data_IF_448052534395
#
_entry.id   IF_448052534395
#
_cell.length_a   1.000
_cell.length_b   1.000
_cell.length_c   1.000
_cell.angle_alpha   90.00
_cell.angle_beta   90.00
_cell.angle_gamma   90.00
#
_symmetry.space_group_name_H-M   'P 1'
#
loop_
_entity.id
_entity.type
_entity.pdbx_description
1 polymer ?
#
# COMPACT_ATOMS: atom_id res chain seq x y z
N UNK A 1 53.32 36.06 25.76
CA UNK A 1 51.89 36.61 25.26
C UNK A 1 51.17 35.25 25.49
N UNK A 2 50.35 35.11 26.67
CA UNK A 2 49.70 33.93 26.86
C UNK A 2 48.46 33.79 26.66
N UNK A 3 47.80 32.36 25.73
CA UNK A 3 46.24 32.60 25.90
C UNK A 3 45.86 31.99 26.81
N UNK A 4 44.67 32.18 27.48
CA UNK A 4 43.98 31.69 28.29
C UNK A 4 43.14 30.81 28.05
N UNK A 5 43.24 29.84 28.24
CA UNK A 5 42.08 28.46 27.77
C UNK A 5 41.03 28.65 28.97
N UNK A 6 40.01 29.46 28.69
CA UNK A 6 38.71 29.29 29.60
C UNK A 6 38.43 27.85 29.91
N UNK A 7 38.18 27.15 30.65
CA UNK A 7 37.53 26.05 30.96
C UNK A 7 35.95 25.78 30.71
N UNK A 8 35.44 25.60 29.71
CA UNK A 8 33.97 25.37 29.72
C UNK A 8 33.64 24.20 30.20
N UNK A 9 32.99 25.12 31.37
CA UNK A 9 32.27 24.88 32.40
C UNK A 9 30.87 23.47 31.86
N UNK A 10 30.88 22.17 32.00
CA UNK A 10 30.47 21.51 31.85
C UNK A 10 28.90 21.76 32.70
N UNK A 11 27.72 22.32 32.53
CA UNK A 11 26.80 22.36 33.66
C UNK A 11 26.30 20.75 33.89
N UNK A 12 26.62 19.85 34.93
CA UNK A 12 26.00 18.87 35.28
C UNK A 12 24.54 19.92 36.02
N UNK A 13 23.41 19.44 35.83
CA UNK A 13 22.12 19.64 36.64
C UNK A 13 21.97 18.54 37.91
N UNK A 14 23.00 19.11 39.08
CA UNK A 14 22.20 18.17 40.05
C UNK A 14 20.62 18.26 40.84
N UNK A 15 19.91 18.18 39.98
CA UNK A 15 18.47 18.09 40.48
C UNK A 15 17.77 16.82 40.11
N UNK A 16 17.45 16.20 41.35
CA UNK A 16 17.23 14.75 41.27
C UNK A 16 15.68 14.66 40.36
N UNK A 17 15.79 13.25 39.32
CA UNK A 17 14.17 13.75 38.71
C UNK A 17 13.47 13.71 39.10
N UNK A 18 12.15 14.58 38.95
CA UNK A 18 10.87 15.04 39.13
C UNK A 18 9.89 13.63 39.19
N UNK A 19 8.98 13.52 40.10
CA UNK A 19 8.30 11.98 39.58
C UNK A 19 7.42 12.21 38.49
N UNK A 20 7.22 13.45 38.04
CA UNK A 20 6.77 13.64 36.15
C UNK A 20 7.58 13.48 35.41
N UNK A 21 9.01 13.52 35.12
CA UNK A 21 9.46 13.01 34.46
C UNK A 21 10.24 11.68 34.41
N UNK A 22 10.25 10.96 35.74
CA UNK A 22 10.14 9.81 36.05
C UNK A 22 9.26 8.76 35.21
N UNK A 23 8.28 8.86 35.25
CA UNK A 23 6.23 8.92 34.94
C UNK A 23 6.96 8.44 33.37
N UNK A 24 7.55 9.64 32.36
CA UNK A 24 7.61 10.46 31.24
C UNK A 24 8.71 9.45 30.03
N UNK A 25 9.57 9.34 31.21
CA UNK A 25 11.10 8.71 30.44
C UNK A 25 10.40 6.95 30.94
N UNK A 26 9.92 6.60 32.06
CA UNK A 26 9.63 5.09 31.74
C UNK A 26 8.52 5.10 30.79
N UNK A 27 7.78 5.49 30.47
CA UNK A 27 7.04 5.08 28.76
C UNK A 27 7.45 5.59 28.06
N UNK A 28 8.61 6.30 27.41
CA UNK A 28 9.16 6.71 26.41
C UNK A 28 10.06 5.09 26.35
N UNK A 29 10.98 5.28 27.52
CA UNK A 29 11.68 3.48 27.35
C UNK A 29 10.39 2.51 27.15
N UNK A 30 9.48 2.10 27.77
CA UNK A 30 8.53 1.28 27.52
C UNK A 30 7.98 1.21 25.58
N UNK A 31 7.87 2.84 25.46
CA UNK A 31 7.42 2.29 23.91
C UNK A 31 8.38 2.27 23.02
N UNK A 32 9.74 2.71 23.15
CA UNK A 32 10.86 2.56 22.29
C UNK A 32 11.65 0.95 22.37
N UNK A 33 10.97 0.63 23.27
CA UNK A 33 11.24 -1.49 23.30
C UNK A 33 10.27 -1.86 22.94
N UNK A 34 9.13 -1.55 22.85
CA UNK A 34 8.29 -1.98 22.08
C UNK A 34 8.10 -2.21 20.24
N UNK A 35 8.77 -0.95 20.12
CA UNK A 35 9.04 -0.34 18.67
C UNK A 35 10.27 -1.11 18.13
N UNK A 36 11.31 -1.11 18.48
CA UNK A 36 12.55 -2.45 18.74
C UNK A 36 12.02 -3.62 17.94
N UNK A 37 10.76 -3.89 19.43
CA UNK A 37 10.07 -5.75 19.10
C UNK A 37 9.80 -5.75 17.54
N UNK A 38 8.94 -4.55 17.66
CA UNK A 38 7.81 -4.63 16.23
C UNK A 38 8.58 -4.52 14.95
N UNK A 39 9.62 -3.44 15.07
CA UNK A 39 10.91 -3.54 13.97
C UNK A 39 11.63 -5.07 13.81
N UNK A 40 12.00 -5.39 14.81
CA UNK A 40 12.42 -6.94 14.77
C UNK A 40 11.45 -8.05 14.14
N UNK A 41 10.45 -8.04 14.39
CA UNK A 41 9.28 -8.89 13.92
C UNK A 41 9.21 -8.44 12.42
N UNK A 42 9.00 -7.59 12.06
CA UNK A 42 8.62 -7.47 10.38
C UNK A 42 9.93 -7.53 10.33
N UNK A 43 11.74 -7.47 10.49
CA UNK A 43 12.69 -8.12 9.65
C UNK A 43 12.47 -9.40 9.88
N UNK A 44 12.15 -10.11 10.60
CA UNK A 44 12.34 -12.13 10.88
C UNK A 44 10.84 -12.26 9.81
N UNK A 45 10.36 -11.70 9.01
CA UNK A 45 9.02 -11.93 8.21
C UNK A 45 9.42 -11.24 7.20
N UNK A 46 9.96 -10.21 6.64
CA UNK A 46 10.32 -9.52 5.49
C UNK A 46 11.63 -9.86 4.69
N UNK A 47 11.62 -10.37 3.50
CA UNK A 47 12.37 -11.28 2.19
C UNK A 47 13.70 -10.06 2.42
N UNK A 48 14.78 -10.35 2.04
CA UNK A 48 16.12 -10.20 1.57
C UNK A 48 16.35 -8.58 2.32
N UNK A 49 17.02 -7.47 1.45
CA UNK A 49 16.92 -6.25 1.88
C UNK A 49 16.01 -5.58 2.64
N UNK A 50 14.63 -5.75 2.52
CA UNK A 50 13.92 -5.42 3.30
C UNK A 50 14.10 -5.71 4.64
N UNK A 51 14.24 -7.06 4.92
CA UNK A 51 14.86 -7.24 6.40
C UNK A 51 15.80 -6.68 7.44
N UNK A 52 17.08 -7.03 6.35
CA UNK A 52 17.75 -5.97 7.21
C UNK A 52 18.02 -4.75 6.84
N UNK A 53 17.21 -3.91 6.42
CA UNK A 53 16.63 -2.25 6.83
C UNK A 53 16.33 -2.29 7.92
N UNK A 54 15.37 -3.27 8.28
CA UNK A 54 14.12 -3.32 8.89
C UNK A 54 14.77 -3.46 10.88
N UNK A 55 15.98 -4.45 10.22
CA UNK A 55 16.71 -4.95 11.52
C UNK A 55 17.37 -3.94 11.95
N UNK A 56 18.13 -2.60 11.10
CA UNK A 56 18.81 -1.90 11.52
C UNK A 56 17.96 -0.73 11.67
N UNK A 57 16.97 -0.68 11.59
CA UNK A 57 15.84 0.62 12.24
C UNK A 57 15.94 -0.16 13.56
N UNK A 58 15.51 -1.55 14.09
CA UNK A 58 15.32 -2.03 15.20
C UNK A 58 16.33 -2.06 16.29
N UNK A 59 17.22 -1.92 15.74
CA UNK A 59 18.72 -1.54 16.14
C UNK A 59 19.03 0.09 16.80
N UNK A 60 18.78 0.90 15.53
CA UNK A 60 18.58 2.27 16.21
C UNK A 60 17.29 2.60 17.22
N UNK A 61 16.22 2.19 17.24
CA UNK A 61 15.33 2.20 18.41
C UNK A 61 16.04 1.48 19.54
N UNK A 62 16.82 0.41 19.71
CA UNK A 62 17.31 0.24 21.10
C UNK A 62 18.55 0.84 21.18
N UNK A 63 18.71 2.36 20.97
CA UNK A 63 19.82 3.52 21.27
C UNK A 63 19.22 4.27 21.67
N UNK A 64 17.82 4.01 21.49
CA UNK A 64 16.75 5.12 21.57
C UNK A 64 16.54 5.02 23.41
N UNK A 65 16.40 3.48 23.63
CA UNK A 65 15.74 3.01 24.73
C UNK A 65 16.87 2.89 25.59
N UNK A 66 18.40 2.97 25.33
CA UNK A 66 19.49 3.36 26.12
C UNK A 66 19.84 4.23 26.21
N UNK A 67 19.37 5.92 25.83
CA UNK A 67 19.36 7.25 26.35
C UNK A 67 18.36 7.48 27.78
N UNK A 68 16.93 6.43 27.20
CA UNK A 68 16.05 7.13 28.59
C UNK A 68 16.16 5.86 29.67
N UNK A 69 17.21 4.65 29.69
CA UNK A 69 17.55 4.13 30.98
C UNK A 69 18.99 4.87 31.43
N UNK A 70 19.55 5.49 31.03
CA UNK A 70 20.74 6.19 31.21
C UNK A 70 20.10 7.41 31.95
N UNK A 71 18.76 7.95 31.68
CA UNK A 71 18.01 9.43 32.44
C UNK A 71 17.61 8.79 33.81
N UNK A 72 16.78 7.35 33.08
CA UNK A 72 16.69 6.94 35.12
C UNK A 72 17.09 6.25 36.09
N UNK A 73 18.43 5.66 35.51
CA UNK A 73 19.13 5.29 36.41
C UNK A 73 18.85 4.52 37.40
N UNK A 74 18.81 4.19 38.23
CA UNK A 74 17.95 2.87 39.25
C UNK A 74 16.33 3.10 39.32
N UNK A 75 16.11 4.49 38.43
CA UNK A 75 14.12 4.07 38.62
C UNK A 75 13.95 3.33 37.17
N UNK A 76 14.80 2.74 36.10
CA UNK A 76 14.95 1.81 35.27
C UNK A 76 14.23 0.20 35.32
N UNK A 77 14.29 0.17 36.83
CA UNK A 77 13.70 -1.34 36.92
C UNK A 77 12.56 -1.59 37.26
N UNK A 78 11.98 -0.50 37.57
CA UNK A 78 10.31 -0.51 37.29
C UNK A 78 9.88 -0.54 35.72
N UNK A 79 9.68 -1.61 35.02
CA UNK A 79 9.39 -1.21 33.74
C UNK A 79 7.64 -1.12 33.62
N UNK A 80 7.80 0.40 32.82
CA UNK A 80 5.92 0.65 32.40
C UNK A 80 5.57 -0.11 31.84
N UNK A 81 3.97 -0.23 31.00
CA UNK A 81 3.72 -0.61 30.06
C UNK A 81 3.85 0.16 28.95
N UNK A 82 4.02 -0.37 27.82
CA UNK A 82 3.97 0.71 26.45
C UNK A 82 2.42 0.93 26.21
N UNK A 83 2.09 2.24 25.48
CA UNK A 83 0.90 2.85 25.31
C UNK A 83 0.60 1.92 24.52
N UNK A 84 -1.27 2.07 24.93
CA UNK A 84 -1.93 1.53 23.88
C UNK A 84 -1.84 1.20 22.71
N UNK A 85 -1.02 2.56 22.09
CA UNK A 85 -0.74 2.43 20.80
C UNK A 85 0.23 1.78 20.44
N UNK A 86 1.01 1.43 20.77
CA UNK A 86 2.50 0.70 20.55
C UNK A 86 1.88 -1.19 20.75
N UNK A 87 0.95 -1.34 22.17
CA UNK A 87 0.44 -2.78 22.01
C UNK A 87 -0.47 -3.02 20.81
N UNK A 88 -1.49 -2.23 20.30
CA UNK A 88 -1.98 -2.17 19.35
C UNK A 88 -1.62 -2.69 18.08
N UNK A 89 -0.37 -1.43 17.78
CA UNK A 89 0.60 -2.01 16.57
C UNK A 89 1.58 -3.12 16.60
N UNK A 90 1.77 -3.51 18.02
CA UNK A 90 2.15 -5.01 17.89
C UNK A 90 1.34 -5.96 17.95
N UNK A 91 0.00 -6.25 17.82
CA UNK A 91 -0.73 -7.15 17.85
C UNK A 91 -1.03 -6.97 15.76
N UNK A 92 -1.15 -5.61 15.55
CA UNK A 92 -1.45 -6.01 14.26
C UNK A 92 0.02 -6.49 13.29
N UNK A 93 1.19 -5.98 13.86
CA UNK A 93 2.13 -6.79 13.37
C UNK A 93 2.24 -8.13 13.31
N UNK A 94 1.44 -8.90 14.55
CA UNK A 94 1.51 -10.31 14.66
C UNK A 94 0.55 -10.77 13.43
N UNK A 95 -0.34 -10.21 12.96
CA UNK A 95 -1.66 -10.62 12.59
C UNK A 95 -2.24 -10.34 11.48
N UNK A 96 -1.81 -9.07 10.37
CA UNK A 96 -1.93 -8.23 9.60
C UNK A 96 -0.41 -8.30 8.69
N UNK A 97 -0.24 -8.03 7.58
CA UNK A 97 0.54 -8.09 6.85
C UNK A 97 1.57 -6.79 6.99
N UNK A 98 3.19 -6.74 6.59
CA UNK A 98 4.10 -6.34 6.98
C UNK A 98 3.73 -4.23 6.31
N UNK A 99 3.28 -4.48 5.58
CA UNK A 99 2.65 -3.23 4.51
C UNK A 99 1.84 -2.40 5.32
N UNK A 100 0.95 -3.38 5.94
CA UNK A 100 -0.35 -2.49 6.55
C UNK A 100 0.47 -2.13 8.00
N UNK A 101 1.52 -2.65 8.20
CA UNK A 101 1.70 -2.07 9.75
C UNK A 101 2.84 -1.33 8.96
N UNK A 102 3.70 -1.44 8.15
CA UNK A 102 4.32 0.13 7.93
C UNK A 102 3.86 0.98 8.03
N UNK A 103 2.97 1.10 7.59
CA UNK A 103 2.26 2.28 6.89
C UNK A 103 1.37 3.06 8.46
N UNK A 104 1.10 2.38 9.41
CA UNK A 104 1.08 2.68 10.95
C UNK A 104 2.32 3.27 11.47
N UNK A 105 3.52 2.20 11.37
CA UNK A 105 4.84 2.71 12.33
C UNK A 105 5.61 3.92 11.12
N UNK A 106 4.88 4.58 10.00
CA UNK A 106 5.08 5.71 9.56
C UNK A 106 4.58 6.77 10.24
N UNK A 107 2.92 6.56 9.98
CA UNK A 107 2.41 7.85 10.78
C UNK A 107 2.88 7.75 12.54
N UNK A 108 3.19 6.78 13.18
CA UNK A 108 3.87 7.08 14.59
C UNK A 108 4.96 7.62 14.70
N UNK A 109 5.93 7.71 13.81
CA UNK A 109 7.47 8.02 13.68
C UNK A 109 7.27 9.83 13.35
N UNK A 110 6.45 10.12 12.40
CA UNK A 110 5.97 11.20 12.24
C UNK A 110 5.05 12.19 13.24
N UNK A 111 4.82 11.50 14.14
CA UNK A 111 3.94 12.65 15.78
C UNK A 111 5.32 11.91 16.88
N UNK A 112 6.53 11.78 16.73
CA UNK A 112 7.84 11.39 17.71
C UNK A 112 7.10 12.96 18.58
N UNK A 113 7.38 12.60 20.16
CA UNK A 113 7.53 14.28 20.91
C UNK A 113 8.47 14.80 21.20
N UNK A 114 9.59 14.05 20.89
CA UNK A 114 11.40 14.34 20.58
C UNK A 114 11.50 15.68 20.34
N UNK A 115 10.91 15.76 19.20
CA UNK A 115 11.77 17.59 19.21
C UNK A 115 11.19 18.64 19.66
N UNK A 116 9.94 18.39 20.58
CA UNK A 116 9.52 19.14 21.87
C UNK A 116 9.93 18.95 23.58
N UNK A 117 10.73 17.77 23.33
CA UNK A 117 10.93 17.61 24.87
C UNK A 117 12.24 17.63 24.88
N UNK A 118 12.55 18.51 25.96
CA UNK A 118 13.69 19.01 26.22
C UNK A 118 14.80 18.04 26.74
N UNK A 119 14.60 16.67 27.43
CA UNK A 119 15.06 15.62 27.81
C UNK A 119 15.66 15.00 26.78
N UNK A 120 14.71 14.60 25.37
CA UNK A 120 15.36 14.09 24.27
C UNK A 120 16.48 14.92 23.62
N UNK A 121 17.52 13.91 23.01
CA UNK A 121 18.72 14.35 22.24
C UNK A 121 17.78 14.85 20.80
N UNK A 122 18.61 16.12 20.24
CA UNK A 122 18.45 16.49 19.29
C UNK A 122 18.88 15.48 17.57
N UNK A 123 19.57 14.42 18.32
CA UNK A 123 20.30 13.24 17.52
C UNK A 123 19.06 12.19 17.78
N UNK A 124 18.53 11.74 18.44
CA UNK A 124 16.96 11.41 18.47
C UNK A 124 15.90 11.73 17.70
N UNK A 125 15.80 12.98 17.89
CA UNK A 125 14.99 14.00 17.01
C UNK A 125 14.85 13.59 15.65
N UNK A 126 16.29 13.87 15.21
CA UNK A 126 16.58 13.49 13.91
C UNK A 126 16.95 12.06 13.31
N UNK A 127 16.93 11.14 14.05
CA UNK A 127 16.85 9.29 13.65
C UNK A 127 15.65 9.03 13.22
N UNK A 128 14.55 9.87 14.31
CA UNK A 128 12.81 9.81 14.02
C UNK A 128 12.68 10.00 12.23
N UNK A 129 13.09 11.19 12.36
CA UNK A 129 12.89 11.85 10.64
C UNK A 129 13.06 10.75 10.12
N UNK A 130 14.45 10.23 10.44
CA UNK A 130 15.00 9.76 8.73
C UNK A 130 14.86 7.93 8.80
N UNK A 131 13.83 7.41 10.15
CA UNK A 131 12.93 6.31 10.28
C UNK A 131 11.68 6.87 9.58
N UNK A 132 11.03 7.90 9.91
CA UNK A 132 9.96 8.13 9.13
C UNK A 132 9.98 8.26 7.62
N UNK A 133 11.11 8.39 6.90
CA UNK A 133 11.22 8.19 5.76
C UNK A 133 11.79 7.19 4.89
N UNK A 134 12.78 5.55 5.99
CA UNK A 134 12.79 4.93 5.67
C UNK A 134 11.69 3.87 5.62
N UNK A 135 10.78 4.30 6.83
CA UNK A 135 9.46 3.37 6.63
C UNK A 135 8.69 3.80 5.38
N UNK A 136 8.81 5.30 5.40
CA UNK A 136 8.13 5.57 3.80
C UNK A 136 8.64 5.19 2.92
N UNK A 137 9.59 4.99 2.53
CA UNK A 137 10.18 4.33 1.01
C UNK A 137 9.77 2.47 1.17
N UNK A 138 9.94 2.28 2.66
CA UNK A 138 9.43 0.62 2.33
C UNK A 138 7.89 0.26 2.23
N UNK A 139 7.47 1.29 2.95
CA UNK A 139 5.96 1.37 2.29
C UNK A 139 5.28 1.36 1.16
N UNK A 140 6.26 2.18 0.32
CA UNK A 140 5.56 2.90 -0.83
C UNK A 140 5.76 1.68 -2.02
N UNK A 141 7.30 0.28 -1.57
CA UNK A 141 7.45 -0.55 -2.44
C UNK A 141 6.58 -1.41 -2.51
N UNK A 142 6.12 -1.91 -1.07
CA UNK A 142 4.91 -2.52 -0.48
C UNK A 142 3.32 -2.08 -0.99
N UNK A 143 3.03 -0.84 -1.62
CA UNK A 143 2.09 -0.30 -1.86
C UNK A 143 1.66 -0.56 -3.11
N UNK A 144 2.55 -0.36 -4.00
CA UNK A 144 2.79 -0.45 -5.16
C UNK A 144 2.48 -1.88 -5.63
N UNK A 145 3.31 -2.93 -5.30
CA UNK A 145 2.88 -4.32 -5.26
C UNK A 145 1.27 -4.74 -4.83
N UNK A 146 0.85 -4.03 -3.73
CA UNK A 146 -0.73 -4.38 -3.32
C UNK A 146 -1.40 -3.37 -4.37
N UNK A 147 -1.36 -2.24 -4.73
CA UNK A 147 -1.69 -1.74 -5.21
C UNK A 147 -3.18 -1.94 -6.20
N UNK A 148 -3.28 -3.20 -7.14
CA UNK A 148 -3.71 -3.70 -8.21
C UNK A 148 -4.87 -4.23 -7.11
N UNK A 149 -4.34 -5.42 -6.42
CA UNK A 149 -5.21 -6.34 -5.73
C UNK A 149 -6.24 -5.83 -4.63
N UNK A 150 -5.90 -5.00 -4.05
CA UNK A 150 -6.49 -3.93 -2.75
C UNK A 150 -7.20 -2.83 -3.08
N UNK A 151 -6.90 -2.40 -4.41
CA UNK A 151 -7.73 -1.51 -4.73
C UNK A 151 -9.26 -2.29 -5.44
N UNK A 152 -8.67 -3.03 -6.41
CA UNK A 152 -9.56 -4.16 -6.55
C UNK A 152 -10.68 -4.42 -5.09
N UNK A 153 -10.01 -4.76 -4.09
CA UNK A 153 -10.88 -5.38 -3.20
C UNK A 153 -12.03 -4.18 -1.62
N UNK A 154 -11.15 -3.09 -2.38
CA UNK A 154 -11.77 -2.06 -1.62
C UNK A 154 -13.24 -1.85 -2.09
N UNK A 155 -12.63 -1.28 -3.44
CA UNK A 155 -13.69 -1.23 -4.42
C UNK A 155 -14.99 -2.12 -4.59
N UNK A 156 -14.42 -3.58 -4.88
CA UNK A 156 -15.94 -4.49 -4.66
C UNK A 156 -16.28 -4.37 -3.70
N UNK A 157 -15.81 -4.63 -2.48
CA UNK A 157 -16.64 -4.39 -1.05
C UNK A 157 -17.46 -3.33 -1.05
N UNK A 158 -16.43 -2.19 -1.26
CA UNK A 158 -17.67 -0.70 -0.83
C UNK A 158 -18.56 -0.10 -2.07
N UNK A 159 -18.32 -0.56 -3.43
CA UNK A 159 -19.45 -0.97 -4.22
C UNK A 159 -20.88 -2.04 -3.42
N UNK A 160 -20.47 -2.79 -3.18
CA UNK A 160 -21.44 -4.24 -3.01
C UNK A 160 -21.69 -3.33 -1.64
N UNK A 161 -21.06 -3.04 -0.66
CA UNK A 161 -22.13 -2.33 0.94
C UNK A 161 -23.06 -1.52 0.06
N UNK A 162 -22.50 -0.42 -0.83
CA UNK A 162 -23.52 0.81 -1.05
C UNK A 162 -24.49 0.67 -2.03
N UNK A 163 -24.38 -0.67 -3.01
CA UNK A 163 -24.89 -0.41 -4.14
C UNK A 163 -26.46 -1.32 -3.56
N UNK A 164 -25.85 -2.36 -2.63
CA UNK A 164 -27.03 -2.98 -2.26
C UNK A 164 -27.83 -2.57 -0.94
N UNK A 165 -27.03 -1.86 -0.32
CA UNK A 165 -28.06 -0.95 0.72
C UNK A 165 -28.79 -0.30 0.34
N UNK A 166 -28.46 0.45 -0.88
CA UNK A 166 -29.48 1.91 -1.34
C UNK A 166 -30.45 0.73 -2.05
N UNK A 167 -30.37 -0.61 -2.77
CA UNK A 167 -31.22 -1.40 -3.42
C UNK A 167 -32.44 -1.96 -2.07
N UNK A 168 -31.87 -2.20 -1.29
CA UNK A 168 -32.62 -2.83 0.39
C UNK A 168 -33.28 -1.26 0.66
N UNK A 169 -32.94 -0.50 0.74
CA UNK A 169 -33.47 0.57 1.33
C UNK A 169 -34.47 1.39 0.42
N UNK A 170 -34.36 1.44 -0.95
CA UNK A 170 -35.48 2.07 -1.84
C UNK A 170 -36.80 0.74 -1.69
N UNK A 171 -36.30 -0.60 -1.91
CA UNK A 171 -37.36 -1.43 -2.31
C UNK A 171 -38.26 -1.79 -0.67
N UNK A 172 -37.38 -1.40 0.64
CA UNK A 172 -37.82 -1.30 2.18
C UNK A 172 -38.86 -0.20 1.76
N UNK A 173 -38.95 1.07 1.46
CA UNK A 173 -39.62 2.24 1.44
C UNK A 173 -40.58 2.25 0.59
N UNK A 174 -41.29 1.02 0.30
CA UNK A 174 -42.31 0.30 -1.10
C UNK A 174 -43.26 -0.14 0.32
N UNK A 175 -42.45 -0.44 0.77
CA UNK A 175 -43.55 -1.28 2.01
C UNK A 175 -43.79 -2.33 1.49
N UNK A 176 -43.46 -3.53 0.81
CA UNK A 176 -43.28 -4.68 0.19
C UNK A 176 -43.09 -5.62 1.61
N UNK A 177 -42.97 -6.91 1.42
CA UNK A 177 -42.83 -8.13 2.41
C UNK A 177 -41.62 -8.04 2.52
N UNK A 178 -40.97 -8.09 3.55
CA UNK A 178 -39.31 -8.52 4.34
C UNK A 178 -38.81 -9.86 3.12
N UNK A 179 -39.29 -10.58 2.90
CA UNK A 179 -39.42 -12.03 1.87
C UNK A 179 -38.80 -11.08 0.30
N UNK A 180 -39.79 -10.07 0.20
CA UNK A 180 -39.24 -9.42 -1.01
C UNK A 180 -38.19 -8.88 -1.51
N UNK A 181 -37.80 -7.87 -0.16
CA UNK A 181 -36.62 -7.18 0.08
C UNK A 181 -35.53 -7.69 0.04
N UNK A 182 -35.27 -9.18 0.77
CA UNK A 182 -34.15 -10.19 1.11
C UNK A 182 -34.16 -10.73 -0.41
N UNK A 183 -35.27 -11.52 -1.36
CA UNK A 183 -34.67 -11.87 -2.52
C UNK A 183 -34.23 -10.53 -3.46
N UNK A 184 -34.69 -9.67 -2.95
CA UNK A 184 -33.81 -8.35 -4.62
C UNK A 184 -32.91 -7.91 -3.68
N UNK A 185 -32.29 -8.16 -2.62
CA UNK A 185 -30.81 -8.29 -2.05
C UNK A 185 -30.39 -9.42 -2.57
N UNK A 186 -30.47 -10.47 -2.34
CA UNK A 186 -29.58 -11.41 -2.85
C UNK A 186 -29.84 -11.62 -4.64
N UNK A 187 -30.49 -11.17 -5.32
CA UNK A 187 -30.47 -10.76 -6.82
C UNK A 187 -29.49 -9.66 -7.21
N UNK A 188 -29.31 -8.61 -6.31
CA UNK A 188 -28.68 -7.53 -6.63
C UNK A 188 -27.43 -7.90 -5.93
N UNK A 189 -27.03 -8.83 -5.11
CA UNK A 189 -25.36 -9.10 -4.75
C UNK A 189 -24.89 -10.14 -5.70
N UNK A 190 -26.09 -10.98 -6.05
CA UNK A 190 -25.58 -12.02 -7.12
C UNK A 190 -25.01 -11.14 -8.55
N UNK A 191 -26.23 -10.59 -8.95
CA UNK A 191 -26.20 -9.62 -10.15
C UNK A 191 -24.58 -8.54 -10.46
N UNK A 192 -24.70 -7.79 -9.56
CA UNK A 192 -23.56 -7.40 -8.67
C UNK A 192 -22.42 -7.90 -9.15
N UNK A 193 -22.12 -9.07 -8.44
CA UNK A 193 -20.77 -9.57 -8.07
C UNK A 193 -20.64 -10.42 -9.35
N UNK A 194 -21.52 -10.88 -10.16
CA UNK A 194 -21.22 -10.92 -11.92
C UNK A 194 -20.97 -10.08 -12.58
N UNK A 195 -21.28 -9.06 -12.66
CA UNK A 195 -21.25 -7.94 -13.18
C UNK A 195 -19.84 -7.27 -13.17
N UNK A 196 -19.17 -7.07 -12.00
CA UNK A 196 -17.91 -6.74 -11.44
C UNK A 196 -16.82 -7.63 -11.81
N UNK A 197 -16.96 -8.71 -11.67
CA UNK A 197 -16.52 -10.10 -12.03
C UNK A 197 -15.81 -10.37 -13.42
N UNK A 198 -16.80 -10.14 -14.18
CA UNK A 198 -17.36 -9.87 -15.55
C UNK A 198 -16.33 -8.94 -16.44
N UNK A 199 -16.78 -7.48 -15.32
CA UNK A 199 -15.86 -6.45 -15.99
C UNK A 199 -14.22 -6.42 -15.90
N UNK A 200 -14.37 -6.98 -14.54
CA UNK A 200 -12.44 -7.47 -14.39
C UNK A 200 -11.80 -8.30 -15.45
N UNK A 201 -12.46 -9.38 -15.35
CA UNK A 201 -12.16 -10.27 -16.97
C UNK A 201 -11.90 -9.59 -18.18
N UNK A 202 -12.80 -9.09 -18.18
CA UNK A 202 -12.04 -8.23 -19.58
C UNK A 202 -11.70 -7.14 -19.68
N UNK A 203 -11.53 -6.55 -18.50
CA UNK A 203 -10.56 -5.38 -18.28
C UNK A 203 -9.03 -5.92 -18.39
N UNK A 204 -8.97 -7.19 -17.92
CA UNK A 204 -7.42 -7.42 -17.64
C UNK A 204 -6.84 -7.87 -18.62
N UNK A 205 -8.05 -8.38 -19.35
CA UNK A 205 -7.37 -9.65 -20.41
C UNK A 205 -7.64 -7.87 -21.82
N UNK A 206 -8.08 -7.41 -21.93
CA UNK A 206 -7.69 -6.36 -22.75
C UNK A 206 -6.62 -5.17 -22.43
N UNK A 207 -6.25 -5.29 -21.30
CA UNK A 207 -4.66 -4.58 -20.71
C UNK A 207 -3.53 -5.79 -21.38
N UNK A 208 -3.11 -6.80 -20.98
CA UNK A 208 -2.68 -7.59 -21.59
C UNK A 208 -2.81 -7.83 -23.12
N UNK A 209 -3.87 -7.96 -23.69
CA UNK A 209 -3.62 -7.32 -25.38
C UNK A 209 -3.38 -6.46 -26.08
N UNK A 210 -3.45 -4.94 -25.37
CA UNK A 210 -2.60 -4.12 -25.57
C UNK A 210 -0.70 -3.95 -25.22
N UNK A 211 -1.31 -4.66 -23.97
CA UNK A 211 0.73 -4.94 -23.88
C UNK A 211 1.35 -5.86 -24.90
N UNK A 212 0.76 -6.90 -25.16
CA UNK A 212 1.25 -8.31 -26.04
C UNK A 212 1.45 -6.95 -27.09
N UNK A 213 0.19 -6.43 -27.83
CA UNK A 213 -0.13 -5.75 -28.46
C UNK A 213 1.55 -4.79 -29.15
N UNK A 214 1.65 -3.81 -28.30
CA UNK A 214 2.77 -3.42 -28.08
C UNK A 214 4.13 -4.26 -27.78
N UNK A 215 4.20 -5.11 -27.30
CA UNK A 215 5.50 -5.38 -27.23
C UNK A 215 6.34 -5.66 -28.33
N UNK A 216 7.92 -5.34 -28.48
CA UNK A 216 8.49 -5.60 -29.90
C UNK A 216 8.39 -6.73 -30.96
N UNK A 217 8.07 -6.75 -31.81
CA UNK A 217 8.05 -8.15 -32.45
C UNK A 217 9.84 -8.67 -32.61
N UNK A 218 9.89 -9.72 -32.72
CA UNK A 218 10.94 -10.54 -32.73
C UNK A 218 12.00 -10.26 -33.76
N UNK A 219 10.70 -9.88 -34.90
CA UNK A 219 11.09 -9.67 -36.46
C UNK A 219 12.45 -8.65 -36.70
N UNK A 220 12.78 -7.63 -35.52
CA UNK A 220 13.99 -6.96 -35.63
C UNK A 220 15.20 -8.23 -34.88
N UNK A 221 15.18 -8.83 -34.28
CA UNK A 221 16.07 -10.01 -34.52
C UNK A 221 16.01 -10.40 -35.18
N UNK A 222 15.04 -11.42 -35.77
CA UNK A 222 15.37 -12.27 -36.94
C UNK A 222 15.93 -11.67 -37.76
N UNK A 223 15.63 -10.86 -38.25
CA UNK A 223 15.94 -9.80 -40.22
C UNK A 223 17.26 -9.11 -39.52
N UNK A 224 17.44 -8.58 -38.62
CA UNK A 224 18.98 -7.89 -37.92
C UNK A 224 20.01 -8.39 -38.97
N UNK A 225 20.36 -9.19 -39.16
CA UNK A 225 21.88 -10.10 -40.61
C UNK A 225 21.59 -9.83 -41.79
N UNK A 226 20.19 -9.76 -41.82
CA UNK A 226 19.93 -9.46 -43.46
C UNK A 226 19.69 -8.22 -43.72
N UNK A 227 19.58 -7.41 -43.00
CA UNK A 227 19.74 -5.13 -43.14
C UNK A 227 20.89 -5.16 -43.93
N UNK A 228 20.89 -4.07 -44.90
CA UNK A 228 21.73 -3.32 -45.55
C UNK A 228 22.69 -2.70 -44.20
N UNK A 229 23.88 -2.38 -44.15
CA UNK A 229 24.58 -2.41 -42.96
C UNK A 229 24.20 -0.02 -42.78
N UNK A 230 24.49 -0.32 -44.38
CA UNK A 230 24.33 1.38 -44.00
C UNK A 230 23.09 1.66 -44.58
N UNK A 231 21.93 1.21 -45.12
CA UNK A 231 20.57 1.98 -45.66
C UNK A 231 19.66 0.78 -44.71
N UNK A 232 19.65 1.61 -43.25
CA UNK A 232 18.54 0.17 -42.90
C UNK A 232 17.57 1.44 -42.09
N UNK A 233 16.25 1.54 -41.91
CA UNK A 233 15.60 1.91 -40.72
C UNK A 233 15.83 1.34 -39.47
N UNK A 234 16.40 0.60 -38.49
CA UNK A 234 16.54 -0.02 -37.58
C UNK A 234 16.28 1.06 -36.61
N UNK A 235 17.10 2.23 -36.75
CA UNK A 235 17.41 3.26 -35.67
C UNK A 235 16.04 4.20 -35.61
N UNK A 236 14.80 3.91 -36.61
CA UNK A 236 13.76 4.23 -36.65
C UNK A 236 12.49 3.82 -35.50
N UNK A 237 13.22 2.48 -35.79
CA UNK A 237 12.46 1.53 -34.32
C UNK A 237 12.58 2.07 -33.25
N UNK A 238 13.80 1.96 -32.88
CA UNK A 238 14.29 2.72 -31.46
C UNK A 238 13.85 3.92 -31.40
N UNK A 239 14.02 4.99 -32.07
CA UNK A 239 12.94 6.42 -31.82
C UNK A 239 11.80 6.59 -31.82
N UNK A 240 10.55 5.71 -32.65
CA UNK A 240 9.56 5.65 -32.40
C UNK A 240 9.34 4.66 -31.03
N UNK A 241 10.00 3.99 -30.31
CA UNK A 241 9.76 3.15 -29.13
C UNK A 241 10.31 4.66 -27.42
N UNK A 242 10.72 5.89 -28.31
CA UNK A 242 11.12 7.08 -27.39
C UNK A 242 12.38 7.22 -27.28
N UNK A 243 13.39 6.37 -27.67
CA UNK A 243 14.96 6.63 -27.56
C UNK A 243 15.04 7.59 -28.23
N UNK A 244 16.36 8.73 -27.62
CA UNK A 244 17.07 9.61 -28.19
C UNK A 244 17.83 9.76 -29.44
N UNK A 245 18.07 9.97 -30.38
CA UNK A 245 18.32 10.16 -31.82
C UNK A 245 19.85 9.33 -31.25
N UNK A 246 20.83 9.71 -30.44
CA UNK A 246 22.05 9.02 -30.20
C UNK A 246 21.96 7.86 -29.89
N UNK A 247 21.19 7.11 -28.53
CA UNK A 247 21.11 6.39 -28.22
C UNK A 247 20.60 5.24 -29.13
N UNK A 248 19.27 5.69 -29.89
CA UNK A 248 18.91 4.45 -31.01
C UNK A 248 20.05 4.36 -32.05
N UNK A 249 20.37 5.26 -32.66
CA UNK A 249 21.75 5.12 -33.27
C UNK A 249 22.41 4.17 -33.19
N UNK A 250 22.76 3.98 -31.38
CA UNK A 250 23.92 2.96 -30.80
C UNK A 250 23.50 1.82 -30.90
N UNK A 251 21.96 1.65 -30.18
CA UNK A 251 21.62 0.38 -30.31
C UNK A 251 21.01 -0.30 -31.53
N UNK A 252 21.39 0.65 -32.51
CA UNK A 252 20.77 -0.20 -34.14
C UNK A 252 22.32 -0.45 -34.42
N UNK A 253 23.76 0.26 -34.24
CA UNK A 253 24.76 0.08 -34.61
C UNK A 253 25.01 -1.12 -33.96
N UNK A 254 25.09 -1.38 -32.68
CA UNK A 254 25.16 -2.29 -31.81
C UNK A 254 24.26 -4.10 -32.22
N UNK A 255 23.24 -4.36 -32.52
CA UNK A 255 22.42 -4.70 -33.23
C UNK A 255 23.25 -5.45 -34.32
N UNK A 256 23.23 -4.31 -35.57
CA UNK A 256 24.50 -4.89 -36.97
C UNK A 256 25.32 -5.46 -36.16
N UNK A 257 25.99 -5.42 -35.21
CA UNK A 257 27.21 -5.81 -35.07
C UNK A 257 28.75 -5.14 -34.89
N UNK A 258 27.68 -3.71 -35.03
CA UNK A 258 28.91 -2.82 -35.23
C UNK A 258 29.25 -2.23 -33.49
N UNK A 259 30.25 -2.67 -32.88
CA UNK A 259 30.75 -2.30 -31.61
C UNK A 259 31.56 -1.54 -31.51
N UNK A 260 31.83 -1.01 -32.71
CA UNK A 260 33.57 0.09 -32.39
C UNK A 260 32.54 2.06 -32.97
N UNK A 261 31.59 2.08 -32.20
CA UNK A 261 30.94 3.47 -32.33
C UNK A 261 31.83 4.46 -31.87
N UNK A 262 32.01 5.43 -32.09
CA UNK A 262 32.42 6.78 -31.26
C UNK A 262 31.52 8.04 -30.69
N UNK A 263 30.20 7.01 -29.84
CA UNK A 263 29.30 7.54 -28.98
C UNK A 263 30.24 7.32 -27.35
N UNK A 264 29.57 7.90 -26.60
CA UNK A 264 29.98 8.07 -25.54
C UNK A 264 29.79 7.00 -24.57
N UNK A 265 31.20 6.72 -24.11
CA UNK A 265 31.72 5.13 -23.03
C UNK A 265 30.77 4.83 -22.56
N UNK A 266 29.81 5.66 -21.94
CA UNK A 266 28.66 5.22 -20.85
C UNK A 266 27.80 4.51 -21.54
N UNK A 267 27.38 4.80 -23.03
CA UNK A 267 26.09 4.00 -23.44
C UNK A 267 27.29 2.73 -24.11
N UNK A 268 28.33 2.27 -23.89
CA UNK A 268 28.84 1.09 -24.67
C UNK A 268 28.25 0.02 -23.76
N UNK A 269 28.51 -1.19 -24.10
CA UNK A 269 28.54 -2.19 -23.25
C UNK A 269 29.21 -2.46 -22.50
N UNK A 270 29.32 -2.38 -21.38
CA UNK A 270 31.56 -2.62 -20.66
C UNK A 270 31.38 -3.74 -20.41
N UNK A 271 30.67 -4.74 -20.14
CA UNK A 271 30.41 -6.02 -20.00
C UNK A 271 31.58 -6.66 -21.11
N UNK A 272 32.52 -7.08 -21.19
CA UNK A 272 33.65 -7.66 -21.67
C UNK A 272 33.05 -9.40 -21.51
N UNK A 273 32.43 -9.39 -21.20
CA UNK A 273 31.74 -11.28 -20.58
C UNK A 273 30.45 -11.26 -21.44
N UNK A 274 30.15 -10.00 -21.92
CA UNK A 274 28.56 -9.80 -22.90
C UNK A 274 28.88 -10.41 -24.28
N UNK A 275 30.22 -9.48 -24.57
CA UNK A 275 31.06 -9.76 -25.73
C UNK A 275 31.51 -10.95 -26.26
N UNK A 276 32.03 -11.76 -25.34
CA UNK A 276 32.56 -13.31 -25.04
C UNK A 276 31.31 -13.97 -25.51
N UNK A 277 29.91 -13.98 -25.14
CA UNK A 277 29.47 -14.56 -25.49
C UNK A 277 28.26 -14.84 -26.84
N UNK A 278 28.06 -12.97 -27.28
CA UNK A 278 28.09 -12.94 -28.41
C UNK A 278 28.68 -13.58 -29.11
N UNK A 279 30.29 -13.91 -29.06
CA UNK A 279 31.42 -14.33 -30.09
C UNK A 279 31.27 -15.72 -30.14
N UNK A 280 30.64 -16.62 -29.02
CA UNK A 280 29.76 -17.85 -28.95
C UNK A 280 28.72 -18.49 -29.28
N UNK A 281 28.35 -17.82 -29.86
CA UNK A 281 26.86 -18.39 -30.56
C UNK A 281 25.80 -18.58 -29.16
N UNK A 282 26.21 -17.82 -27.45
CA UNK A 282 25.36 -18.54 -26.68
C UNK A 282 24.65 -17.47 -26.13
N UNK A 283 23.82 -16.30 -26.81
CA UNK A 283 23.26 -15.08 -26.62
C UNK A 283 22.10 -16.06 -26.44
N UNK A 284 21.67 -16.44 -24.67
CA UNK A 284 20.31 -16.22 -24.20
C UNK A 284 20.39 -14.23 -24.03
N UNK A 285 19.08 -13.76 -24.81
CA UNK A 285 18.84 -13.06 -25.06
C UNK A 285 18.12 -12.02 -23.49
N UNK A 286 20.20 -11.71 -22.88
CA UNK A 286 19.83 -10.46 -21.68
C UNK A 286 19.54 -9.33 -22.24
N UNK A 287 18.46 -8.83 -23.18
CA UNK A 287 17.96 -7.73 -22.96
C UNK A 287 17.04 -8.18 -21.80
N UNK A 288 17.80 -7.17 -20.59
CA UNK A 288 16.86 -6.50 -19.75
C UNK A 288 15.68 -5.05 -20.17
N UNK A 289 15.10 -5.84 -21.30
CA UNK A 289 13.69 -5.10 -21.15
C UNK A 289 13.19 -5.19 -19.77
N UNK A 290 12.57 -3.86 -19.13
CA UNK A 290 12.00 -4.02 -17.78
C UNK A 290 11.59 -5.49 -17.51
N UNK A 291 12.00 -6.55 -16.67
CA UNK A 291 11.62 -7.62 -16.03
C UNK A 291 10.44 -7.95 -16.97
N UNK A 292 9.79 -8.86 -18.22
CA UNK A 292 8.69 -8.83 -18.36
C UNK A 292 7.66 -9.73 -17.09
N UNK A 293 8.41 -10.43 -16.19
CA UNK A 293 7.44 -11.21 -15.17
C UNK A 293 6.91 -10.02 -14.15
N UNK A 294 7.72 -8.94 -13.67
CA UNK A 294 7.24 -8.00 -12.78
C UNK A 294 5.60 -7.50 -13.29
N UNK A 295 5.62 -7.06 -14.62
CA UNK A 295 4.33 -6.41 -15.14
C UNK A 295 3.02 -7.28 -15.17
N UNK A 296 3.43 -8.55 -15.76
CA UNK A 296 2.31 -9.40 -15.94
C UNK A 296 2.05 -10.25 -14.43
N UNK A 297 3.40 -10.32 -13.79
CA UNK A 297 2.87 -10.89 -12.09
C UNK A 297 1.90 -9.90 -11.84
N UNK A 298 1.61 -8.35 -11.56
CA UNK A 298 1.44 -7.33 -11.08
C UNK A 298 -0.28 -8.00 -11.96
N UNK A 299 -0.32 -7.92 -12.85
CA UNK A 299 -1.68 -8.14 -13.51
C UNK A 299 -2.62 -9.56 -12.63
N UNK A 300 -2.08 -10.06 -11.97
CA UNK A 300 -2.24 -12.04 -11.82
C UNK A 300 -3.04 -12.33 -12.85
N UNK A 301 -3.78 -13.49 -13.18
CA UNK A 301 -4.54 -13.86 -13.75
C UNK A 301 -6.20 -13.77 -13.89
N UNK A 302 -6.41 -13.95 -15.37
CA UNK A 302 -7.80 -12.90 -15.71
C UNK A 302 -8.63 -13.37 -14.74
N UNK A 303 -8.84 -14.65 -14.25
CA UNK A 303 -9.86 -15.16 -13.78
C UNK A 303 -9.73 -15.27 -11.99
N UNK A 304 -8.27 -15.03 -11.40
CA UNK A 304 -7.94 -14.56 -10.31
C UNK A 304 -8.54 -13.32 -9.83
N UNK A 305 -8.20 -12.09 -10.76
CA UNK A 305 -8.76 -10.41 -10.86
C UNK A 305 -10.50 -11.20 -10.48
N UNK A 306 -11.06 -11.27 -11.56
CA UNK A 306 -12.69 -11.45 -11.96
C UNK A 306 -13.14 -12.44 -10.32
N UNK A 307 -12.57 -13.75 -9.90
CA UNK A 307 -12.77 -14.45 -8.75
C UNK A 307 -12.89 -13.45 -7.58
N UNK A 308 -11.81 -12.56 -7.17
CA UNK A 308 -11.55 -11.81 -6.78
C UNK A 308 -12.19 -10.52 -6.13
N UNK A 309 -12.75 -9.52 -7.24
CA UNK A 309 -13.69 -8.73 -7.68
C UNK A 309 -14.82 -9.14 -7.48
N UNK A 310 -15.42 -10.53 -8.15
CA UNK A 310 -16.54 -11.14 -6.99
C UNK A 310 -16.57 -11.20 -5.83
N UNK A 311 -16.04 -12.06 -5.38
CA UNK A 311 -15.48 -12.50 -4.04
C UNK A 311 -15.89 -11.22 -2.98
N UNK A 312 -14.95 -10.07 -3.56
CA UNK A 312 -15.14 -8.91 -2.29
C UNK A 312 -16.10 -7.73 -2.76
N UNK A 313 -16.67 -7.91 -3.93
CA UNK A 313 -18.02 -7.23 -4.31
C UNK A 313 -19.43 -8.29 -2.97
N UNK A 314 -19.31 -9.66 -3.48
CA UNK A 314 -20.12 -10.30 -2.59
C UNK A 314 -20.23 -10.51 -1.21
N UNK A 315 -19.14 -10.20 -0.31
CA UNK A 315 -18.91 -9.96 0.60
C UNK A 315 -18.98 -8.36 1.24
N UNK A 316 -18.98 -7.76 0.80
CA UNK A 316 -19.80 -5.85 1.01
C UNK A 316 -21.51 -6.07 1.06
N UNK A 317 -21.83 -6.70 -0.13
CA UNK A 317 -23.11 -7.06 -0.14
C UNK A 317 -23.93 -7.83 0.48
N UNK A 318 -23.42 -8.71 1.11
CA UNK A 318 -24.11 -9.63 1.71
C UNK A 318 -24.73 -8.80 3.33
N UNK A 319 -24.21 -8.11 3.74
CA UNK A 319 -24.13 -7.37 4.95
C UNK A 319 -25.26 -6.58 4.97
N UNK A 320 -25.96 -5.42 4.01
CA UNK A 320 -26.90 -5.53 4.36
C UNK A 320 -28.27 -6.14 4.52
N UNK A 321 -27.63 -7.54 3.64
CA UNK A 321 -29.13 -8.53 3.60
C UNK A 321 -29.42 -9.27 5.17
N UNK A 322 -28.00 -9.55 5.82
CA UNK A 322 -28.24 -10.32 7.29
C UNK A 322 -28.95 -10.48 8.34
N UNK A 323 -29.36 -9.04 8.81
CA UNK A 323 -30.94 -9.42 9.53
C UNK A 323 -32.05 -9.70 8.86
N UNK A 324 -32.16 -9.49 7.63
CA UNK A 324 -33.18 -10.70 7.51
C UNK A 324 -32.76 -12.34 7.37
N UNK A 325 -31.96 -12.70 6.59
CA UNK A 325 -31.42 -13.84 7.07
C UNK A 325 -31.75 -13.65 8.53
N UNK A 326 -31.83 -13.12 9.63
CA UNK A 326 -31.50 -13.91 10.84
C UNK A 326 -33.43 -13.18 11.21
N UNK A 327 -34.30 -13.36 10.84
CA UNK A 327 -35.77 -12.92 10.99
C UNK A 327 -36.16 -11.97 11.19
N UNK A 328 -35.21 -11.06 10.97
CA UNK A 328 -35.43 -9.14 11.10
C UNK A 328 -36.53 -9.05 10.26
N UNK A 329 -37.73 -8.11 10.01
CA UNK A 329 -38.23 -7.61 9.40
C UNK A 329 -38.53 -6.21 9.38
N UNK A 330 -39.58 -5.61 8.59
CA UNK A 330 -39.39 -3.98 8.58
C UNK A 330 -38.73 -3.06 8.74
N UNK A 331 -38.76 -2.23 9.37
CA UNK A 331 -38.25 -1.16 10.41
C UNK A 331 -36.56 -1.63 10.59
N UNK A 332 -37.02 -2.28 11.47
CA UNK A 332 -36.02 -3.06 12.21
C UNK A 332 -34.89 -3.18 11.45
N UNK A 333 -34.95 -4.40 10.21
CA UNK A 333 -33.69 -4.83 9.56
C UNK A 333 -33.32 -3.92 8.57
N UNK A 334 -34.55 -2.57 8.49
CA UNK A 334 -33.43 -1.70 7.62
C UNK A 334 -32.24 -0.86 8.45
N UNK A 335 -33.15 -0.38 9.78
CA UNK A 335 -31.77 0.02 10.85
C UNK A 335 -30.82 -0.88 10.97
N UNK A 336 -31.01 -1.99 11.27
CA UNK A 336 -29.76 -2.83 11.46
C UNK A 336 -28.97 -3.10 10.36
N UNK A 337 -29.63 -3.38 9.28
CA UNK A 337 -28.41 -2.83 7.93
C UNK A 337 -27.68 -1.91 7.57
N UNK A 338 -28.58 -0.71 7.87
CA UNK A 338 -27.69 0.65 7.75
C UNK A 338 -26.49 0.91 8.62
N UNK A 339 -27.06 0.36 9.57
CA UNK A 339 -25.99 0.04 11.34
C UNK A 339 -24.55 -0.81 10.86
N UNK A 340 -25.22 -1.77 10.39
CA UNK A 340 -23.69 -2.67 10.29
C UNK A 340 -23.10 -2.17 8.75
N UNK A 341 -23.92 -1.71 7.99
CA UNK A 341 -23.09 -1.48 6.44
C UNK A 341 -22.51 0.08 7.08
N UNK A 342 -22.87 0.63 8.25
CA UNK A 342 -22.14 1.73 8.80
C UNK A 342 -20.55 1.74 9.28
N UNK A 343 -20.80 0.25 9.83
CA UNK A 343 -19.35 -0.11 10.65
C UNK A 343 -18.47 -0.39 9.14
N UNK A 344 -19.09 -0.99 8.25
CA UNK A 344 -18.47 -1.79 7.73
C UNK A 344 -17.60 -0.70 6.45
N UNK A 345 -18.52 0.56 6.24
CA UNK A 345 -18.00 1.74 5.59
C UNK A 345 -17.19 2.75 6.40
N UNK A 346 -16.99 2.20 7.64
CA UNK A 346 -15.85 3.48 8.76
C UNK A 346 -14.64 2.33 8.24
N UNK A 347 -14.69 1.08 8.55
CA UNK A 347 -13.75 0.24 8.48
C UNK A 347 -12.88 0.40 7.24
N UNK A 348 -13.75 -0.23 6.12
CA UNK A 348 -13.08 0.23 4.57
C UNK A 348 -12.35 1.53 4.43
N UNK A 349 -12.97 2.23 4.62
CA UNK A 349 -12.47 4.15 4.29
C UNK A 349 -11.32 4.05 5.54
N UNK A 350 -11.33 3.90 6.60
CA UNK A 350 -10.28 3.94 7.81
C UNK A 350 -9.37 3.01 7.03
N UNK A 351 -9.08 1.70 6.83
CA UNK A 351 -8.07 1.17 5.86
C UNK A 351 -7.12 1.64 4.86
N UNK A 352 -8.39 2.36 3.55
CA UNK A 352 -7.88 3.14 2.66
C UNK A 352 -7.30 4.35 3.09
N UNK A 353 -7.71 4.80 4.20
CA UNK A 353 -7.29 5.96 4.81
C UNK A 353 -5.99 5.41 5.21
N UNK A 354 -5.09 4.52 6.01
CA UNK A 354 -4.52 4.19 6.68
C UNK A 354 -3.12 3.88 5.44
N UNK A 355 -3.79 3.09 4.20
CA UNK A 355 -2.88 3.12 3.50
C UNK A 355 -2.29 3.79 2.65
N UNK A 356 -3.32 4.94 2.04
CA UNK A 356 -2.77 6.15 1.73
C UNK A 356 -2.21 7.27 2.23
N UNK A 357 -1.83 6.90 3.92
CA UNK A 357 -1.37 8.01 4.80
C UNK A 357 -2.03 8.55 5.05
N UNK A 358 -3.37 9.21 4.88
CA UNK A 358 -4.10 10.29 4.80
C UNK A 358 -4.76 10.04 5.96
N UNK A 359 -5.41 10.47 6.87
CA UNK A 359 -6.69 10.84 8.20
C UNK A 359 -7.76 9.26 8.03
N UNK A 360 -7.36 8.52 8.68
CA UNK A 360 -8.42 7.20 8.56
C UNK A 360 -10.11 7.66 8.72
N UNK A 361 -9.68 8.64 9.74
CA UNK A 361 -11.36 8.99 10.45
C UNK A 361 -12.06 10.00 8.93
N UNK A 362 -11.48 10.64 8.43
CA UNK A 362 -11.76 11.62 7.66
C UNK A 362 -12.05 10.27 6.55
N UNK A 363 -11.07 10.06 6.13
CA UNK A 363 -11.83 8.95 5.03
C UNK A 363 -12.85 7.94 5.45
N UNK A 364 -13.12 7.44 6.09
CA UNK A 364 -13.77 6.71 7.02
C UNK A 364 -15.52 7.79 6.91
N UNK A 365 -15.75 8.63 7.76
CA UNK A 365 -16.63 9.28 7.31
C UNK A 365 -16.98 9.89 6.15
N UNK A 366 -15.94 10.12 4.91
CA UNK A 366 -16.38 10.64 3.85
C UNK A 366 -17.17 9.46 3.27
N UNK A 367 -16.68 8.65 3.17
CA UNK A 367 -17.20 6.90 2.47
C UNK A 367 -18.52 6.77 3.39
N UNK A 368 -18.80 6.84 5.00
CA UNK A 368 -20.27 6.28 5.13
C UNK A 368 -21.32 7.76 4.51
N UNK A 369 -20.67 9.16 4.60
CA UNK A 369 -21.57 10.40 3.82
C UNK A 369 -21.90 10.10 2.57
N UNK A 370 -21.06 9.61 1.43
CA UNK A 370 -21.37 8.79 0.60
C UNK A 370 -22.05 7.52 0.52
N UNK A 371 -22.01 6.73 1.44
CA UNK A 371 -23.09 5.27 1.37
C UNK A 371 -24.36 5.85 1.76
N UNK A 372 -24.48 6.64 2.92
CA UNK A 372 -26.14 7.41 3.36
C UNK A 372 -26.61 8.10 2.74
N UNK A 373 -26.17 8.50 1.81
CA UNK A 373 -26.74 9.88 0.86
C UNK A 373 -26.64 8.96 -0.22
N UNK A 374 -26.92 7.77 -0.79
CA UNK A 374 -26.92 7.05 -1.66
C UNK A 374 -28.36 5.99 -1.27
N UNK A 375 -28.43 5.87 -0.06
CA UNK A 375 -29.07 4.69 0.69
C UNK A 375 -30.48 5.73 1.03
N UNK A 376 -30.17 7.01 1.14
CA UNK A 376 -31.20 8.05 1.45
C UNK A 376 -31.73 8.42 0.28
N UNK A 377 -31.53 8.16 -0.92
CA UNK A 377 -31.72 9.10 -2.23
C UNK A 377 -32.90 8.08 -2.84
N UNK A 378 -32.44 6.39 -2.51
CA UNK A 378 -33.15 5.57 -2.83
C UNK A 378 -34.48 5.31 -1.88
N UNK A 379 -34.10 5.69 -0.58
CA UNK A 379 -35.68 5.40 0.19
C UNK A 379 -36.44 6.63 0.07
N UNK A 380 -36.02 7.72 -0.41
CA UNK A 380 -37.00 8.44 -0.68
C UNK A 380 -37.58 8.12 -2.54
N UNK A 381 -36.97 8.03 -2.56
CA UNK A 381 -37.04 7.28 -4.24
C UNK A 381 -38.97 6.38 -3.75
N UNK A 382 -37.92 5.37 -3.27
CA UNK A 382 -38.91 4.06 -2.94
C UNK A 382 -40.13 4.74 -2.38
N UNK A 383 -40.65 5.36 -1.04
CA UNK A 383 -41.50 6.16 -0.34
C UNK A 383 -42.29 6.90 -2.04
N UNK A 384 -41.51 7.83 -2.27
CA UNK A 384 -42.71 8.33 -3.69
C UNK A 384 -43.07 7.06 -4.73
N UNK A 385 -42.29 5.94 -4.70
CA UNK A 385 -43.14 4.76 -5.38
C UNK A 385 -44.13 4.93 -4.77
N UNK A 386 -44.25 4.18 -3.23
CA UNK A 386 -45.38 3.94 -2.68
C UNK A 386 -46.44 4.73 -2.41
N UNK A 387 -46.59 5.99 -2.65
CA UNK A 387 -47.12 7.13 -2.85
C UNK A 387 -48.14 6.96 -4.31
N UNK A 388 -47.76 6.40 -4.91
CA UNK A 388 -48.32 6.94 -6.24
C UNK A 388 -48.78 5.07 -6.69
N UNK A 389 -48.48 4.27 -6.05
CA UNK A 389 -49.29 2.86 -6.38
C UNK A 389 -50.56 2.52 -4.96
N UNK A 390 -50.37 3.61 -3.83
CA UNK A 390 -51.97 3.07 -3.11
C UNK A 390 -52.79 4.07 -3.62
#
# INVERSE_FOLDING_TARGET
MGFSESPHSAHTPSTEPTSAQIRRWRRYLADELAEAAIYQHLADHAPGQQGEILHQVAVAEDRHAEHWRRLLGPHAQKSARPSLRSRALMFLAKHFGTVFVLALLQRAESRSPYREDPDASEAMAADEAVHEEIIRALATDGRTRLSGNFRAAVFGANDGLVSNLALIMGIGATGVSSSIVMVSGIAGLLAGALSMGAGEFVSVRSQRELLDASRPTQVTLEVAPELDLDANELTLIYRARGMSEEAAEHRAAERLGHFDCDCDPSLSFQDAKARAALNRGQVEDTDEEPRESDENQALGTDLGAAASSFCFFASGAIIPILPYFLGLGGGTALLVGMFLVGLALLFTGGCVGLLSGASPLKRGLRQLAIGYGAAIATYLLGLAFNTTVA
#
